data_IF_805206432631
#
_entry.id   IF_805206432631
#
_cell.length_a   1.000
_cell.length_b   1.000
_cell.length_c   1.000
_cell.angle_alpha   90.00
_cell.angle_beta   90.00
_cell.angle_gamma   90.00
#
_symmetry.space_group_name_H-M   'P 1'
#
loop_
_entity.id
_entity.type
_entity.pdbx_description
1 polymer ?
#
# COMPACT_ATOMS: atom_id res chain seq x y z
N UNK A 1 32.18 58.85 -38.80
CA UNK A 1 31.24 59.82 -39.69
C UNK A 1 29.84 58.82 -39.25
N UNK A 2 29.16 59.28 -38.89
CA UNK A 2 27.76 59.72 -38.68
C UNK A 2 26.47 59.26 -39.13
N UNK A 3 25.71 59.79 -37.94
CA UNK A 3 24.35 58.87 -37.70
C UNK A 3 23.48 58.47 -38.81
N UNK A 4 22.47 58.03 -38.67
CA UNK A 4 20.85 57.85 -38.36
C UNK A 4 20.36 56.69 -38.71
N UNK A 5 19.35 56.23 -37.39
CA UNK A 5 17.83 56.70 -37.24
C UNK A 5 17.34 56.03 -38.63
N UNK A 6 16.41 54.93 -38.46
CA UNK A 6 15.09 54.70 -37.53
C UNK A 6 14.31 54.87 -38.52
N UNK A 7 13.08 53.64 -38.25
CA UNK A 7 11.39 53.83 -38.16
C UNK A 7 10.66 52.83 -38.85
N UNK A 8 10.33 52.23 -38.05
CA UNK A 8 8.82 51.40 -37.58
C UNK A 8 7.92 51.37 -38.89
N UNK A 9 7.08 49.64 -38.99
CA UNK A 9 5.57 50.37 -38.95
C UNK A 9 5.22 48.53 -39.19
N UNK A 10 4.88 48.01 -37.98
CA UNK A 10 3.69 46.68 -38.20
C UNK A 10 2.57 46.45 -39.58
N UNK A 11 2.07 45.17 -39.47
CA UNK A 11 1.27 44.26 -39.82
C UNK A 11 1.50 42.83 -39.95
N UNK A 12 1.06 41.82 -39.55
CA UNK A 12 -0.69 41.39 -39.19
C UNK A 12 -0.16 40.02 -38.49
N UNK A 13 -1.00 39.49 -37.12
CA UNK A 13 -1.03 38.45 -36.68
C UNK A 13 -1.96 37.77 -37.50
N UNK A 14 -1.89 36.51 -37.77
CA UNK A 14 -2.63 35.48 -38.90
C UNK A 14 -2.95 34.68 -37.66
N UNK A 15 -4.13 34.22 -37.53
CA UNK A 15 -4.83 33.62 -36.57
C UNK A 15 -5.51 32.03 -37.05
N UNK A 16 -5.46 31.33 -37.31
CA UNK A 16 -6.17 29.92 -37.85
C UNK A 16 -5.60 29.08 -36.79
N UNK A 17 -6.56 28.94 -35.82
CA UNK A 17 -7.77 27.59 -35.77
C UNK A 17 -6.82 26.44 -35.78
N UNK A 18 -7.21 25.41 -34.39
CA UNK A 18 -7.82 24.46 -33.97
C UNK A 18 -8.09 23.50 -35.11
N UNK A 19 -7.83 22.33 -35.06
CA UNK A 19 -7.92 21.41 -33.47
C UNK A 19 -7.50 19.94 -34.33
N UNK A 20 -6.69 19.41 -33.45
CA UNK A 20 -5.93 18.21 -33.92
C UNK A 20 -6.32 17.90 -32.20
N UNK A 21 -7.01 17.19 -31.59
CA UNK A 21 -7.60 16.65 -30.47
C UNK A 21 -6.97 15.37 -30.72
N UNK A 22 -5.17 15.01 -30.52
CA UNK A 22 -4.76 14.04 -29.98
C UNK A 22 -5.35 12.54 -29.85
N UNK A 23 -5.68 11.99 -30.01
CA UNK A 23 -6.23 10.82 -28.82
C UNK A 23 -5.77 10.27 -27.56
N UNK A 24 -6.44 10.38 -26.56
CA UNK A 24 -5.94 9.96 -25.27
C UNK A 24 -5.65 8.57 -25.53
N UNK A 25 -3.94 8.71 -24.73
CA UNK A 25 -3.72 7.21 -25.16
C UNK A 25 -4.12 6.40 -24.42
N UNK A 26 -4.29 5.00 -25.15
CA UNK A 26 -5.40 4.16 -25.28
C UNK A 26 -5.16 3.29 -23.49
N UNK A 27 -6.05 3.72 -22.86
CA UNK A 27 -7.26 3.56 -21.86
C UNK A 27 -6.61 2.06 -21.34
N UNK A 28 -5.85 1.47 -20.36
CA UNK A 28 -5.56 0.37 -20.29
C UNK A 28 -6.81 0.06 -19.86
N UNK A 29 -7.30 -0.78 -20.69
CA UNK A 29 -8.52 -1.64 -20.37
C UNK A 29 -8.33 -2.64 -19.39
N UNK A 30 -8.59 -2.24 -17.63
CA UNK A 30 -8.71 -2.78 -17.24
C UNK A 30 -10.19 -4.23 -16.69
N UNK A 31 -9.66 -5.03 -18.01
CA UNK A 31 -10.10 -6.28 -18.34
C UNK A 31 -10.28 -6.49 -16.83
N UNK A 32 -11.30 -6.44 -16.51
CA UNK A 32 -12.54 -7.18 -15.21
C UNK A 32 -12.75 -8.50 -15.65
N UNK A 33 -11.39 -9.32 -15.39
CA UNK A 33 -11.71 -10.69 -15.51
C UNK A 33 -12.41 -11.21 -14.20
N UNK A 34 -13.70 -11.35 -14.22
CA UNK A 34 -14.65 -11.03 -13.01
C UNK A 34 -14.32 -12.70 -12.22
N UNK A 35 -14.43 -11.63 -10.89
CA UNK A 35 -14.57 -13.15 -9.46
C UNK A 35 -13.69 -14.42 -9.87
N UNK A 36 -12.66 -14.87 -10.91
CA UNK A 36 -11.97 -16.21 -11.13
C UNK A 36 -10.88 -16.11 -9.38
N UNK A 37 -10.83 -17.26 -8.77
CA UNK A 37 -10.21 -17.34 -8.25
C UNK A 37 -8.66 -17.57 -9.11
N UNK A 38 -7.39 -17.04 -8.18
CA UNK A 38 -6.62 -17.22 -8.81
C UNK A 38 -6.01 -18.59 -8.83
N UNK A 39 -4.93 -18.95 -10.31
CA UNK A 39 -4.88 -20.05 -10.57
C UNK A 39 -4.24 -20.83 -9.13
N UNK A 40 -4.08 -21.91 -8.89
CA UNK A 40 -3.66 -23.09 -7.67
C UNK A 40 -1.97 -22.60 -8.13
N UNK A 41 -1.38 -22.38 -7.70
CA UNK A 41 0.16 -22.67 -7.40
C UNK A 41 0.93 -23.26 -5.88
N UNK A 42 1.67 -24.09 -5.88
CA UNK A 42 2.68 -24.36 -4.92
C UNK A 42 3.24 -23.02 -4.42
N UNK A 43 3.44 -23.27 -2.89
CA UNK A 43 3.71 -22.69 -2.29
C UNK A 43 5.96 -22.45 -3.11
N UNK A 44 6.47 -21.24 -2.49
CA UNK A 44 7.85 -20.83 -3.04
C UNK A 44 8.45 -22.33 -1.62
N UNK A 45 9.99 -22.52 -1.83
CA UNK A 45 10.89 -23.27 -1.19
C UNK A 45 10.66 -22.83 0.23
N UNK A 46 10.34 -21.57 0.54
CA UNK A 46 10.46 -20.87 2.07
C UNK A 46 8.92 -21.08 2.89
N UNK A 47 8.14 -21.19 2.07
CA UNK A 47 6.92 -21.60 2.41
C UNK A 47 5.80 -20.20 2.10
N UNK A 48 6.44 -19.60 1.07
CA UNK A 48 5.39 -17.83 0.84
C UNK A 48 4.34 -18.51 -0.24
N UNK A 49 3.53 -17.95 0.10
CA UNK A 49 2.42 -17.72 -1.29
C UNK A 49 3.32 -16.85 -2.45
N UNK A 50 2.69 -17.78 -3.57
CA UNK A 50 2.85 -17.05 -4.76
C UNK A 50 1.99 -16.58 -5.26
N UNK A 51 2.17 -15.48 -5.80
CA UNK A 51 1.24 -14.45 -6.49
C UNK A 51 1.35 -13.65 -7.37
N UNK A 52 0.61 -13.23 -8.44
CA UNK A 52 0.81 -11.83 -9.43
C UNK A 52 0.03 -10.70 -9.38
N UNK A 53 0.93 -9.78 -9.36
CA UNK A 53 0.34 -8.56 -9.74
C UNK A 53 -1.23 -8.27 -10.05
N UNK A 54 -2.14 -7.89 -9.88
CA UNK A 54 -3.16 -7.60 -10.73
C UNK A 54 -4.58 -9.05 -10.80
N UNK A 55 -3.92 -10.00 -9.93
CA UNK A 55 -4.88 -11.38 -9.33
C UNK A 55 -5.74 -10.69 -8.53
N UNK A 56 -6.54 -12.03 -8.07
CA UNK A 56 -7.07 -12.05 -6.89
C UNK A 56 -6.77 -13.09 -5.71
N UNK A 57 -6.29 -12.13 -4.38
CA UNK A 57 -6.05 -13.33 -3.52
C UNK A 57 -7.41 -14.16 -3.14
N UNK A 58 -8.59 -13.59 -3.44
CA UNK A 58 -9.84 -14.52 -3.16
C UNK A 58 -11.10 -13.65 -3.74
N UNK A 59 -11.77 -14.30 -3.68
CA UNK A 59 -12.99 -13.22 -4.84
C UNK A 59 -13.00 -12.07 -3.98
N UNK A 60 -12.75 -11.49 -3.05
CA UNK A 60 -12.50 -10.17 -2.14
C UNK A 60 -11.61 -9.07 -2.57
N UNK A 61 -10.89 -9.66 -1.85
CA UNK A 61 -9.02 -9.28 -2.16
C UNK A 61 -8.80 -9.38 -3.75
N UNK A 62 -8.13 -8.11 -3.99
CA UNK A 62 -7.56 -7.95 -4.98
C UNK A 62 -5.91 -7.10 -5.27
N UNK A 63 -5.27 -8.16 -5.21
CA UNK A 63 -3.70 -7.90 -5.06
C UNK A 63 -3.40 -6.72 -6.02
N UNK A 64 -2.96 -5.82 -5.47
CA UNK A 64 -2.31 -4.01 -6.03
C UNK A 64 -1.23 -4.32 -6.25
N UNK A 65 0.02 -4.45 -5.05
CA UNK A 65 1.29 -4.67 -4.92
C UNK A 65 1.63 -5.26 -3.92
N UNK A 66 3.01 -5.57 -3.94
CA UNK A 66 3.40 -5.98 -2.58
C UNK A 66 4.53 -4.61 -1.76
N UNK A 67 3.82 -4.70 -0.14
CA UNK A 67 3.71 -3.81 0.64
C UNK A 67 5.85 -4.20 1.59
N UNK A 68 5.44 -5.30 1.43
CA UNK A 68 6.53 -5.76 2.59
C UNK A 68 6.97 -7.27 2.79
N UNK A 69 7.90 -7.56 2.60
CA UNK A 69 8.33 -9.43 3.36
C UNK A 69 9.15 -9.60 3.58
N UNK A 70 9.28 -10.84 4.96
CA UNK A 70 10.09 -11.31 6.12
C UNK A 70 9.95 -12.74 6.56
N UNK A 71 10.52 -12.96 7.43
CA UNK A 71 10.57 -14.04 8.41
C UNK A 71 9.48 -14.80 8.37
N UNK A 72 8.29 -13.43 8.48
CA UNK A 72 6.48 -14.40 9.26
C UNK A 72 6.31 -14.50 7.92
N UNK A 73 6.22 -13.82 6.66
CA UNK A 73 5.39 -14.18 5.43
C UNK A 73 5.47 -12.41 4.41
N UNK A 74 4.92 -12.31 3.99
CA UNK A 74 4.01 -11.38 2.69
C UNK A 74 3.49 -10.21 2.86
N UNK A 75 3.21 -9.01 3.32
CA UNK A 75 2.50 -8.47 3.03
C UNK A 75 2.22 -7.41 1.78
N UNK A 76 0.57 -7.39 1.66
CA UNK A 76 0.17 -7.28 0.22
C UNK A 76 -0.56 -6.25 0.42
N UNK A 77 -0.71 -5.10 -0.61
CA UNK A 77 -1.69 -4.02 -0.49
C UNK A 77 -2.77 -4.87 -1.46
N UNK A 78 -3.95 -4.77 -0.79
CA UNK A 78 -5.08 -5.39 -1.38
C UNK A 78 -6.25 -4.01 -1.76
N UNK A 79 -6.60 -4.18 -2.75
CA UNK A 79 -8.36 -3.62 -2.94
C UNK A 79 -9.54 -4.56 -2.52
N UNK A 80 -10.09 -4.36 -1.58
CA UNK A 80 -11.33 -5.32 -0.63
C UNK A 80 -12.17 -5.02 -1.66
N UNK A 81 -13.28 -5.36 -2.57
CA UNK A 81 -14.33 -5.07 -3.46
C UNK A 81 -15.73 -5.35 -2.20
N UNK A 82 -15.63 -5.47 -1.12
CA UNK A 82 -16.93 -5.50 -0.42
C UNK A 82 -16.81 -3.94 0.18
N UNK A 83 -15.93 -3.76 1.22
CA UNK A 83 -16.16 -2.58 1.50
C UNK A 83 -15.57 -1.40 0.79
N UNK A 84 -15.12 -1.47 -0.61
CA UNK A 84 -14.49 -0.44 -1.63
C UNK A 84 -13.43 0.46 -1.08
N UNK A 85 -12.18 -0.55 -0.03
CA UNK A 85 -11.47 0.38 0.83
C UNK A 85 -9.87 -0.59 0.32
N UNK A 86 -8.49 0.20 0.55
CA UNK A 86 -7.72 -0.03 0.14
C UNK A 86 -7.07 -1.33 1.74
N UNK A 87 -6.91 -2.09 1.64
CA UNK A 87 -6.20 -2.92 2.83
C UNK A 87 -4.80 -3.71 2.97
N UNK A 88 -4.36 -3.67 4.05
CA UNK A 88 -2.84 -4.31 3.50
C UNK A 88 -3.36 -6.07 4.15
N UNK A 89 -2.79 -6.66 3.37
CA UNK A 89 -2.84 -8.30 4.12
C UNK A 89 -1.73 -8.96 4.12
N UNK A 90 -1.51 -9.43 5.72
CA UNK A 90 -0.28 -10.03 5.67
C UNK A 90 -0.56 -11.43 5.75
N UNK A 91 -0.15 -12.04 4.26
CA UNK A 91 -0.08 -13.43 4.05
C UNK A 91 1.34 -14.38 4.69
N UNK A 92 0.64 -15.53 6.16
CA UNK A 92 1.82 -16.14 6.97
C UNK A 92 2.40 -17.27 5.96
N UNK A 93 3.54 -17.37 5.86
CA UNK A 93 3.95 -18.86 5.40
C UNK A 93 3.21 -20.20 5.78
N UNK A 94 3.10 -21.05 4.81
CA UNK A 94 2.65 -21.96 5.31
C UNK A 94 3.19 -23.23 5.79
N UNK A 95 3.97 -23.09 7.21
CA UNK A 95 4.53 -23.43 7.57
C UNK A 95 3.98 -23.07 9.71
N UNK A 96 3.73 -24.69 10.19
CA UNK A 96 3.14 -24.64 11.17
C UNK A 96 3.52 -24.04 12.29
N UNK A 97 4.70 -23.91 12.28
CA UNK A 97 5.33 -22.52 13.21
C UNK A 97 4.71 -21.30 13.05
N UNK A 98 5.11 -21.24 12.10
CA UNK A 98 4.85 -19.68 11.79
C UNK A 98 2.86 -19.30 11.66
N UNK A 99 2.46 -20.61 11.24
CA UNK A 99 0.97 -20.34 11.65
C UNK A 99 0.47 -20.25 13.36
N UNK A 100 1.11 -20.97 13.90
CA UNK A 100 0.74 -20.97 15.35
C UNK A 100 1.11 -19.80 16.36
N UNK A 101 1.80 -19.71 15.28
CA UNK A 101 2.23 -18.21 15.93
C UNK A 101 1.79 -16.66 15.30
N UNK A 102 1.01 -16.47 14.15
CA UNK A 102 -0.51 -15.93 13.61
C UNK A 102 -1.01 -16.02 14.16
N UNK A 103 -1.75 -17.20 14.91
CA UNK A 103 -3.22 -17.41 15.81
C UNK A 103 -2.75 -16.63 17.35
N UNK A 104 -1.64 -16.51 17.73
CA UNK A 104 -1.24 -15.62 19.26
C UNK A 104 -1.15 -14.33 18.37
N UNK A 105 -0.33 -13.87 17.60
CA UNK A 105 -0.58 -12.67 16.79
C UNK A 105 -2.38 -11.94 16.66
N UNK A 106 -3.15 -12.89 16.34
CA UNK A 106 -4.35 -12.30 16.22
C UNK A 106 -5.16 -12.24 16.85
N UNK A 107 -5.07 -12.97 18.31
CA UNK A 107 -5.30 -12.89 19.80
C UNK A 107 -5.06 -11.68 20.56
N UNK A 108 -3.88 -11.69 20.21
CA UNK A 108 -3.48 -9.83 20.58
C UNK A 108 -4.04 -8.87 20.19
N UNK A 109 -3.90 -9.26 18.84
CA UNK A 109 -4.70 -7.79 18.23
C UNK A 109 -6.06 -7.95 18.43
N UNK A 110 -6.88 -8.46 18.47
CA UNK A 110 -8.58 -8.74 19.01
C UNK A 110 -8.56 -7.84 20.16
N UNK A 111 -7.82 -8.31 21.40
CA UNK A 111 -7.73 -8.00 22.89
C UNK A 111 -7.30 -6.33 22.65
N UNK A 112 -6.37 -5.89 21.67
CA UNK A 112 -5.96 -5.01 21.53
C UNK A 112 -7.56 -4.32 20.94
N UNK A 113 -7.67 -4.62 19.91
CA UNK A 113 -8.71 -3.44 19.23
C UNK A 113 -10.08 -3.29 20.01
N UNK A 114 -10.16 -4.29 21.16
CA UNK A 114 -11.69 -3.87 21.98
C UNK A 114 -11.13 -2.76 23.07
N UNK A 115 -9.83 -2.13 23.25
CA UNK A 115 -10.21 -0.84 23.82
C UNK A 115 -9.22 0.40 23.21
N UNK A 116 -10.72 0.80 23.73
CA UNK A 116 -11.30 2.09 22.07
C UNK A 116 -10.17 3.13 22.80
N UNK A 117 -9.79 3.62 23.81
CA UNK A 117 -8.73 4.48 24.15
C UNK A 117 -7.43 4.72 23.24
N UNK A 118 -7.13 3.48 22.57
CA UNK A 118 -5.43 3.32 22.03
C UNK A 118 -5.90 2.85 20.44
N UNK A 119 -6.98 2.81 20.08
CA UNK A 119 -7.36 2.20 18.82
C UNK A 119 -6.44 3.28 17.40
N UNK A 120 -6.22 4.05 17.90
CA UNK A 120 -5.61 5.38 16.89
C UNK A 120 -3.87 4.80 16.63
N UNK A 121 -3.50 4.28 18.01
CA UNK A 121 -2.18 3.92 18.10
C UNK A 121 -1.15 2.91 17.80
N UNK A 122 -2.34 1.62 17.75
CA UNK A 122 -2.14 0.70 17.12
C UNK A 122 -2.89 0.29 15.94
N UNK A 123 -2.10 -0.64 15.12
CA UNK A 123 -2.95 -1.09 14.33
C UNK A 123 -4.34 -1.86 14.21
N UNK A 124 -5.20 -1.35 13.08
CA UNK A 124 -6.63 -2.36 13.58
C UNK A 124 -6.15 -3.42 12.40
N UNK A 125 -6.65 -4.66 13.50
CA UNK A 125 -7.26 -6.10 12.39
C UNK A 125 -8.94 -5.38 11.87
N UNK A 126 -8.88 -5.77 10.71
CA UNK A 126 -10.65 -6.13 10.13
C UNK A 126 -10.95 -7.36 10.66
N UNK A 127 -10.02 -7.97 10.19
CA UNK A 127 -10.36 -9.74 9.96
C UNK A 127 -9.66 -10.51 10.05
N UNK A 128 -9.09 -11.79 9.88
CA UNK A 128 -8.74 -13.08 9.18
C UNK A 128 -9.05 -13.77 8.75
N UNK A 129 -8.21 -14.76 7.83
CA UNK A 129 -9.03 -15.74 7.07
C UNK A 129 -7.75 -17.01 7.01
N UNK A 130 -8.19 -18.16 6.89
CA UNK A 130 -7.38 -19.09 6.15
C UNK A 130 -7.51 -19.31 4.59
N UNK A 131 -6.06 -19.52 4.49
CA UNK A 131 -6.38 -19.63 2.33
C UNK A 131 -5.14 -20.44 2.13
N UNK A 132 -5.63 -21.29 1.48
CA UNK A 132 -4.91 -22.58 0.89
C UNK A 132 -3.20 -22.69 2.14
N UNK A 133 -4.08 -22.88 3.05
CA UNK A 133 -2.59 -23.19 4.49
C UNK A 133 -1.73 -21.64 4.65
N UNK A 134 -2.45 -20.77 4.25
CA UNK A 134 -1.87 -19.27 5.23
C UNK A 134 -3.02 -18.76 5.92
N UNK A 135 -2.74 -18.20 6.79
CA UNK A 135 -3.08 -17.60 8.01
C UNK A 135 -2.85 -16.30 7.02
N UNK A 136 -4.00 -15.37 6.86
CA UNK A 136 -4.28 -13.79 6.55
C UNK A 136 -4.90 -13.32 7.03
N UNK A 137 -4.39 -12.21 7.74
CA UNK A 137 -4.62 -11.25 8.52
C UNK A 137 -4.69 -9.56 7.21
N UNK A 138 -6.10 -9.56 8.15
CA UNK A 138 -6.41 -8.40 7.05
C UNK A 138 -6.43 -6.92 8.07
N UNK A 139 -5.43 -6.18 7.82
CA UNK A 139 -5.34 -4.51 8.53
C UNK A 139 -5.65 -3.25 7.62
N UNK A 140 -6.30 -2.38 8.34
CA UNK A 140 -6.23 -0.95 7.88
C UNK A 140 -5.01 -0.77 6.65
N UNK A 141 -5.09 0.14 6.05
CA UNK A 141 -3.50 0.17 4.44
C UNK A 141 -3.48 1.72 5.78
N UNK A 142 -2.18 1.56 6.29
CA UNK A 142 -0.84 2.75 6.89
C UNK A 142 0.04 3.63 6.14
N UNK A 143 0.28 4.11 6.05
CA UNK A 143 1.20 5.16 5.26
C UNK A 143 2.71 4.71 5.24
N UNK A 144 3.75 4.55 4.72
CA UNK A 144 4.80 3.86 4.96
C UNK A 144 5.49 4.35 6.02
N UNK A 145 6.33 2.65 6.41
CA UNK A 145 6.98 3.25 8.09
C UNK A 145 8.33 4.13 8.14
N UNK A 146 8.63 4.38 9.27
CA UNK A 146 9.59 5.14 9.38
C UNK A 146 10.83 5.20 8.49
N UNK A 147 11.37 3.80 8.46
CA UNK A 147 12.53 3.44 8.07
C UNK A 147 12.17 3.79 6.47
N UNK A 148 11.02 3.44 5.95
CA UNK A 148 11.07 3.83 4.35
C UNK A 148 10.74 5.51 3.90
N UNK A 149 10.62 6.14 5.23
CA UNK A 149 10.63 7.74 5.21
C UNK A 149 12.07 7.95 5.38
N UNK A 150 12.76 7.91 6.31
CA UNK A 150 14.40 8.20 6.23
C UNK A 150 14.85 7.86 4.88
N UNK A 151 14.88 6.62 4.81
CA UNK A 151 15.10 6.07 3.30
C UNK A 151 14.67 7.18 2.10
N UNK A 152 13.63 7.62 2.17
CA UNK A 152 13.39 8.75 0.72
C UNK A 152 13.99 9.92 0.92
N UNK A 153 13.92 10.38 2.61
CA UNK A 153 14.72 11.60 3.27
C UNK A 153 16.30 11.25 3.08
N UNK A 154 16.80 10.18 2.27
CA UNK A 154 18.24 10.32 2.12
C UNK A 154 18.72 10.23 3.67
N UNK A 155 18.23 9.34 4.56
CA UNK A 155 18.82 9.17 6.07
C UNK A 155 18.82 10.67 6.57
N UNK A 156 18.50 11.76 5.98
CA UNK A 156 18.36 13.00 7.02
C UNK A 156 17.58 12.76 8.27
N UNK A 157 17.96 13.01 9.44
CA UNK A 157 17.32 13.00 10.67
C UNK A 157 16.23 13.62 10.94
N UNK A 158 15.34 13.28 11.55
CA UNK A 158 14.15 13.72 11.81
C UNK A 158 14.73 15.06 12.90
N UNK A 159 13.96 16.67 13.12
CA UNK A 159 13.94 17.34 14.10
C UNK A 159 13.70 16.69 15.46
N UNK A 160 14.02 16.92 16.18
CA UNK A 160 13.90 16.87 17.34
C UNK A 160 12.55 16.87 18.01
N UNK A 161 11.97 17.77 17.75
CA UNK A 161 10.18 18.24 18.07
C UNK A 161 9.60 16.64 17.58
N UNK A 162 9.61 16.07 16.16
CA UNK A 162 9.07 15.10 15.98
C UNK A 162 9.59 13.77 16.38
N UNK A 163 10.81 13.95 16.83
CA UNK A 163 11.41 12.54 17.52
C UNK A 163 10.61 12.80 19.14
N UNK A 164 10.71 13.40 19.63
CA UNK A 164 9.21 13.61 21.09
C UNK A 164 8.88 12.95 21.18
N UNK A 165 7.73 13.62 20.02
CA UNK A 165 6.40 12.72 19.71
C UNK A 165 6.18 11.85 19.05
N UNK A 166 7.38 11.31 18.21
CA UNK A 166 7.54 9.95 17.85
C UNK A 166 7.44 8.81 19.26
N UNK A 167 8.45 9.20 20.27
CA UNK A 167 8.13 8.69 21.10
C UNK A 167 7.46 8.58 22.21
N UNK A 168 6.90 9.85 22.33
CA UNK A 168 5.55 9.61 23.15
C UNK A 168 4.28 8.86 22.53
N UNK A 169 4.04 8.85 21.65
CA UNK A 169 3.12 7.64 21.05
C UNK A 169 3.47 6.46 21.02
N UNK A 170 4.67 6.30 20.79
CA UNK A 170 5.40 4.46 20.53
C UNK A 170 5.34 4.35 22.27
N UNK A 171 5.55 5.27 23.11
CA UNK A 171 5.71 4.93 24.70
C UNK A 171 3.85 4.34 25.39
N UNK A 172 3.02 5.16 24.58
CA UNK A 172 1.72 5.60 24.85
C UNK A 172 1.20 3.87 24.27
N UNK A 173 1.76 3.64 23.29
CA UNK A 173 1.19 2.48 21.93
C UNK A 173 2.00 1.37 23.23
N UNK A 174 2.80 0.95 23.98
CA UNK A 174 2.82 0.01 24.41
C UNK A 174 2.61 0.08 25.93
N UNK A 175 2.24 1.37 26.71
CA UNK A 175 1.87 0.84 27.79
C UNK A 175 0.34 0.13 28.04
N UNK A 176 -0.33 0.22 26.34
CA UNK A 176 -1.42 -0.40 26.25
C UNK A 176 -1.47 -2.12 26.24
N UNK A 177 -0.05 -2.67 26.01
CA UNK A 177 -0.13 -4.42 25.80
C UNK A 177 0.54 -4.91 26.79
#
# INVERSE_FOLDING_TARGET
>A
ESESMESSRSRKRTRQELDSAGDPPPEREVVARGGASPPWRDDDRDGHYVFDLGENLTRRYKILSKMGEGTFGRVLECWDRETREYVAIKVVRSIRKYRDAAMIEIDVLNRLAENERYRSLCVQIQRWFDYRNHICIVFEKLGPSLYDFLKRNRYQPFPVELVREFGRQLLESVACV
#
